data_IF_170646058821
#
_entry.id   IF_170646058821
#
_cell.length_a   1.000
_cell.length_b   1.000
_cell.length_c   1.000
_cell.angle_alpha   90.00
_cell.angle_beta   90.00
_cell.angle_gamma   90.00
#
_symmetry.space_group_name_H-M   'P 1'
#
loop_
_entity.id
_entity.type
_entity.pdbx_description
1 polymer ?
#
# COMPACT_ATOMS: atom_id res chain seq x y z
N UNK A 1 19.07 11.31 -65.41
CA UNK A 1 19.22 10.97 -63.74
C UNK A 1 18.78 12.11 -63.20
N UNK A 2 17.26 11.80 -62.27
CA UNK A 2 16.66 12.61 -61.63
C UNK A 2 17.14 12.43 -59.78
N UNK A 3 18.24 13.08 -59.23
CA UNK A 3 18.09 13.02 -58.10
C UNK A 3 16.91 13.13 -57.23
N UNK A 4 16.33 12.49 -56.54
CA UNK A 4 15.35 12.66 -55.32
C UNK A 4 15.98 12.83 -53.94
N UNK A 5 15.48 14.14 -53.53
CA UNK A 5 16.14 14.72 -51.99
C UNK A 5 14.99 13.73 -50.90
N UNK A 6 15.68 13.23 -50.23
CA UNK A 6 14.65 12.73 -49.40
C UNK A 6 15.18 13.89 -48.28
N UNK A 7 13.90 14.63 -47.63
CA UNK A 7 13.93 15.21 -46.49
C UNK A 7 13.44 14.33 -45.04
N UNK A 8 14.37 14.27 -44.27
CA UNK A 8 14.34 13.75 -43.32
C UNK A 8 13.69 14.85 -42.19
N UNK A 9 12.07 14.82 -41.97
CA UNK A 9 11.23 15.40 -40.48
C UNK A 9 12.11 14.57 -39.82
N UNK A 10 13.22 15.56 -38.59
CA UNK A 10 13.17 15.09 -37.07
C UNK A 10 12.18 16.15 -36.36
N UNK A 11 10.72 14.64 -35.89
CA UNK A 11 10.12 14.90 -34.94
C UNK A 11 10.51 15.59 -33.66
N UNK A 12 10.88 16.53 -33.11
CA UNK A 12 11.09 17.32 -31.99
C UNK A 12 10.31 16.88 -31.15
N UNK A 13 9.94 15.41 -30.34
CA UNK A 13 8.99 15.16 -29.18
C UNK A 13 9.29 15.97 -28.53
N UNK A 14 8.56 17.19 -27.55
CA UNK A 14 8.53 17.91 -25.94
C UNK A 14 9.81 16.95 -25.29
N UNK A 15 10.32 17.36 -24.74
CA UNK A 15 11.15 16.82 -23.30
C UNK A 15 10.03 17.35 -22.57
N UNK A 16 9.48 16.60 -21.85
CA UNK A 16 8.65 16.87 -20.47
C UNK A 16 9.99 17.55 -19.49
N UNK A 17 9.56 18.61 -19.01
CA UNK A 17 10.51 18.82 -18.00
C UNK A 17 10.55 18.10 -16.62
N UNK A 18 11.53 17.97 -16.69
CA UNK A 18 11.94 17.35 -14.76
C UNK A 18 11.31 17.89 -14.09
N UNK A 19 11.51 19.38 -14.10
CA UNK A 19 10.82 20.10 -12.75
C UNK A 19 9.34 19.99 -12.46
N UNK A 20 8.66 19.64 -13.42
CA UNK A 20 7.39 19.47 -13.03
C UNK A 20 6.97 18.16 -12.60
N UNK A 21 7.67 17.39 -13.28
CA UNK A 21 7.20 15.73 -13.23
C UNK A 21 6.97 15.07 -11.48
N UNK A 22 8.53 15.98 -10.33
CA UNK A 22 8.67 15.76 -9.35
C UNK A 22 7.19 15.79 -8.42
N UNK A 23 6.30 17.77 -8.79
CA UNK A 23 6.15 17.73 -7.61
C UNK A 23 4.24 17.05 -7.85
N UNK A 24 4.21 16.93 -9.08
CA UNK A 24 2.95 15.76 -9.67
C UNK A 24 3.22 14.36 -9.47
N UNK A 25 4.13 14.13 -9.20
CA UNK A 25 4.55 12.61 -8.44
C UNK A 25 3.96 12.63 -7.18
N UNK A 26 4.66 13.83 -6.31
CA UNK A 26 4.38 13.64 -4.72
C UNK A 26 2.91 13.87 -4.53
N UNK A 27 2.15 14.63 -4.98
CA UNK A 27 0.52 15.00 -5.65
C UNK A 27 0.06 14.04 -5.50
N UNK A 28 0.50 12.75 -6.16
CA UNK A 28 -0.23 11.82 -6.62
C UNK A 28 0.09 10.25 -5.54
N UNK A 29 1.20 10.79 -5.17
CA UNK A 29 1.97 9.80 -4.36
C UNK A 29 0.77 10.11 -2.54
N UNK A 30 0.63 11.41 -2.76
CA UNK A 30 -0.25 11.77 -0.93
C UNK A 30 -2.06 11.73 -1.68
N UNK A 31 -2.10 11.68 -2.81
CA UNK A 31 -3.76 10.82 -3.48
C UNK A 31 -3.83 9.29 -3.18
N UNK A 32 -2.77 8.31 -3.35
CA UNK A 32 -2.66 7.16 -3.10
C UNK A 32 -3.05 7.18 -1.63
N UNK A 33 -2.11 7.71 -0.56
CA UNK A 33 -2.00 7.87 1.19
C UNK A 33 -3.48 8.25 1.47
N UNK A 34 -4.08 9.07 0.79
CA UNK A 34 -5.61 8.95 1.07
C UNK A 34 -6.89 8.80 0.70
N UNK A 35 -6.48 7.95 -0.63
CA UNK A 35 -7.59 6.93 -0.52
C UNK A 35 -7.22 5.91 -0.16
N UNK A 36 -6.13 5.25 0.34
CA UNK A 36 -5.97 4.25 0.95
C UNK A 36 -6.64 4.16 2.84
N UNK A 37 -6.34 5.68 2.96
CA UNK A 37 -6.81 5.66 4.49
C UNK A 37 -8.70 5.26 4.84
N UNK A 38 -8.42 4.59 6.51
CA UNK A 38 -9.77 4.45 6.66
C UNK A 38 -9.86 2.77 7.02
N UNK A 39 -11.70 1.92 6.48
CA UNK A 39 -11.61 0.82 6.99
C UNK A 39 -11.77 -0.03 5.80
N UNK A 40 -11.76 -0.72 5.64
CA UNK A 40 -11.50 -2.20 4.71
C UNK A 40 -12.00 -3.39 5.13
N UNK A 41 -13.58 -4.10 4.21
CA UNK A 41 -13.67 -5.19 4.22
C UNK A 41 -12.43 -5.56 3.08
N UNK A 42 -11.80 -6.82 3.24
CA UNK A 42 -10.52 -7.43 2.34
C UNK A 42 -10.89 -9.02 2.26
N UNK A 43 -11.24 -9.32 0.83
CA UNK A 43 -11.25 -10.79 0.63
C UNK A 43 -9.45 -10.86 0.09
N UNK A 44 -9.39 -11.78 0.89
CA UNK A 44 -7.76 -12.42 0.29
C UNK A 44 -7.81 -13.49 -0.41
N UNK A 45 -6.98 -13.98 -1.52
CA UNK A 45 -7.10 -14.87 -2.36
C UNK A 45 -5.76 -15.51 -2.54
N UNK A 46 -5.19 -16.62 -1.60
CA UNK A 46 -3.82 -17.16 -1.98
C UNK A 46 -3.41 -18.50 -2.88
N UNK A 47 -2.59 -18.01 -4.30
CA UNK A 47 -2.38 -19.05 -4.69
C UNK A 47 -1.35 -19.98 -4.85
N UNK A 48 -1.35 -21.51 -5.18
CA UNK A 48 -0.54 -22.26 -4.72
C UNK A 48 0.43 -22.23 -6.28
N UNK A 49 1.84 -22.74 -6.06
CA UNK A 49 2.62 -22.33 -6.99
C UNK A 49 2.78 -22.76 -8.32
N UNK A 50 1.21 -23.19 -9.18
CA UNK A 50 0.62 -23.78 -9.89
C UNK A 50 0.02 -22.52 -10.27
N UNK A 51 -0.33 -21.75 -9.65
CA UNK A 51 -1.43 -20.84 -10.08
C UNK A 51 -2.78 -20.60 -10.10
N UNK A 52 -2.95 -22.34 -9.18
CA UNK A 52 -4.89 -22.58 -8.47
C UNK A 52 -5.09 -21.76 -7.76
N UNK A 53 -6.11 -21.56 -7.43
CA UNK A 53 -6.66 -20.95 -5.96
C UNK A 53 -5.97 -22.15 -4.53
N UNK A 54 -5.36 -21.65 -3.66
CA UNK A 54 -5.18 -22.35 -2.30
C UNK A 54 -6.30 -22.04 -1.66
N UNK A 55 -6.43 -21.24 -1.03
CA UNK A 55 -7.17 -20.85 0.07
C UNK A 55 -7.79 -18.95 -0.23
N UNK A 56 -8.79 -19.01 0.23
CA UNK A 56 -9.84 -17.49 0.05
C UNK A 56 -10.22 -17.45 1.84
N UNK A 57 -9.83 -16.30 2.27
CA UNK A 57 -10.36 -15.94 3.35
C UNK A 57 -10.92 -14.71 3.59
N UNK A 58 -11.57 -14.01 4.78
CA UNK A 58 -11.95 -12.68 4.83
C UNK A 58 -11.29 -12.10 6.07
N UNK A 59 -10.93 -10.62 5.97
CA UNK A 59 -10.42 -10.07 7.03
C UNK A 59 -10.87 -8.32 7.46
N UNK A 60 -10.20 -7.85 7.53
CA UNK A 60 -10.42 -6.26 8.11
C UNK A 60 -9.14 -5.66 8.03
N UNK A 61 -8.89 -4.31 7.16
CA UNK A 61 -7.79 -3.69 7.34
C UNK A 61 -8.38 -1.98 7.57
N UNK A 62 -7.37 -1.55 8.20
CA UNK A 62 -7.52 -0.14 8.74
C UNK A 62 -6.33 0.23 8.37
N UNK A 63 -6.38 2.14 7.95
CA UNK A 63 -4.85 2.71 7.62
C UNK A 63 -5.60 3.86 8.15
N UNK A 64 -4.87 4.49 9.33
CA UNK A 64 -4.97 5.90 10.34
C UNK A 64 -3.50 6.82 10.27
N UNK A 65 -3.88 7.83 9.93
CA UNK A 65 -2.78 9.03 9.73
C UNK A 65 -1.86 9.36 11.17
N UNK A 66 -0.78 9.07 11.00
CA UNK A 66 0.31 9.44 12.16
C UNK A 66 1.09 10.86 11.68
N UNK A 67 0.69 10.85 10.47
CA UNK A 67 1.37 12.53 10.16
C UNK A 67 0.42 12.85 8.88
N UNK A 68 0.02 13.69 8.85
CA UNK A 68 -0.86 13.55 7.73
C UNK A 68 -0.33 14.16 6.13
N UNK A 69 -0.59 13.37 5.53
CA UNK A 69 -0.15 13.51 3.95
C UNK A 69 1.07 12.96 3.23
N UNK A 70 1.38 12.56 4.95
CA UNK A 70 2.88 11.73 4.65
C UNK A 70 3.00 10.49 5.47
N UNK A 71 2.46 10.08 6.49
CA UNK A 71 2.55 8.83 7.32
C UNK A 71 1.32 8.08 7.82
N UNK A 72 1.17 7.03 7.20
CA UNK A 72 -0.14 5.89 7.53
C UNK A 72 0.51 4.98 8.34
N UNK A 73 -0.11 4.55 9.31
CA UNK A 73 -0.39 3.73 9.89
C UNK A 73 -1.25 2.73 9.49
N UNK A 74 -1.17 1.17 9.30
CA UNK A 74 -1.91 0.30 9.15
C UNK A 74 -1.83 -1.07 10.15
N UNK A 75 -3.22 -1.42 9.97
CA UNK A 75 -3.62 -3.13 10.90
C UNK A 75 -4.03 -3.73 9.88
N UNK A 76 -3.80 -5.00 9.59
CA UNK A 76 -4.51 -5.89 9.02
C UNK A 76 -4.86 -7.31 10.07
N UNK A 77 -6.18 -7.76 9.69
CA UNK A 77 -6.57 -8.71 10.33
C UNK A 77 -7.46 -9.76 9.63
N UNK A 78 -6.84 -10.84 9.35
CA UNK A 78 -7.66 -11.97 8.79
C UNK A 78 -7.70 -13.52 10.16
N UNK A 79 -9.17 -13.09 10.80
CA UNK A 79 -9.00 -14.53 11.87
C UNK A 79 -8.87 -15.58 11.33
N UNK A 80 -9.62 -16.08 10.02
CA UNK A 80 -9.67 -17.68 9.60
C UNK A 80 -8.26 -18.04 9.72
N UNK A 81 -7.18 -17.46 9.16
CA UNK A 81 -6.00 -18.18 9.03
C UNK A 81 -4.91 -17.32 10.22
N UNK A 82 -5.56 -16.98 11.37
CA UNK A 82 -4.99 -16.39 12.87
C UNK A 82 -4.13 -15.31 12.59
N UNK A 83 -4.18 -14.83 11.78
CA UNK A 83 -2.88 -13.87 11.42
C UNK A 83 -3.19 -11.90 11.22
N UNK A 84 -2.22 -11.69 11.34
CA UNK A 84 -2.34 -10.29 11.93
C UNK A 84 -0.98 -9.44 10.99
N UNK A 85 -0.92 -8.13 10.69
CA UNK A 85 0.22 -7.66 10.58
C UNK A 85 -0.44 -6.20 10.78
N UNK A 86 0.76 -5.48 11.06
CA UNK A 86 1.24 -4.21 11.46
C UNK A 86 1.73 -3.48 10.29
N UNK A 87 1.52 -2.39 9.62
CA UNK A 87 2.11 -1.40 8.86
C UNK A 87 2.17 -0.57 8.38
N UNK A 88 3.75 0.32 8.09
CA UNK A 88 3.72 1.40 8.20
C UNK A 88 4.05 1.89 6.43
N UNK A 89 3.19 3.36 6.16
CA UNK A 89 3.43 3.85 4.64
C UNK A 89 4.01 5.09 5.07
N UNK A 90 5.02 5.23 4.44
CA UNK A 90 5.93 6.81 4.42
C UNK A 90 6.55 6.92 3.32
N UNK A 91 6.06 8.43 2.88
CA UNK A 91 6.21 9.37 1.38
C UNK A 91 7.32 10.26 2.19
N UNK A 92 8.61 9.60 1.42
CA UNK A 92 10.24 10.11 1.10
C UNK A 92 10.25 11.01 0.14
N UNK A 93 9.59 11.98 0.57
CA UNK A 93 9.46 13.76 -0.76
C UNK A 93 11.27 13.72 -0.90
N UNK A 94 12.20 13.86 -0.47
CA UNK A 94 13.25 13.41 -0.99
C UNK A 94 13.87 12.68 -2.19
N UNK A 95 13.71 11.17 -1.79
CA UNK A 95 14.01 10.45 -2.31
C UNK A 95 12.72 10.08 -3.92
N UNK A 96 11.61 10.88 -3.81
CA UNK A 96 10.49 11.16 -4.39
C UNK A 96 9.96 9.28 -4.10
N UNK A 97 9.84 8.52 -3.27
CA UNK A 97 9.56 7.37 -2.97
C UNK A 97 8.31 7.41 -2.14
N UNK A 98 7.45 6.19 -2.75
CA UNK A 98 6.94 5.59 -0.95
C UNK A 98 7.16 4.24 -0.36
N UNK A 99 7.20 4.69 0.39
CA UNK A 99 7.75 3.21 1.38
C UNK A 99 6.62 2.79 2.12
N UNK A 100 6.63 1.02 2.06
CA UNK A 100 5.44 0.43 2.82
C UNK A 100 7.03 -0.63 3.82
N UNK A 101 6.34 -0.63 5.26
CA UNK A 101 6.85 -1.61 5.99
C UNK A 101 6.01 -2.34 6.62
N UNK A 102 5.97 -3.84 6.75
CA UNK A 102 4.92 -4.36 7.16
C UNK A 102 5.70 -5.23 8.23
N UNK A 103 4.75 -6.05 9.05
CA UNK A 103 5.42 -6.74 9.94
C UNK A 103 4.36 -7.73 10.37
N UNK A 104 4.64 -8.95 9.90
CA UNK A 104 3.77 -10.26 10.09
C UNK A 104 3.32 -10.73 11.87
N UNK A 105 2.84 -11.88 11.87
CA UNK A 105 2.51 -11.96 13.53
C UNK A 105 3.61 -13.32 13.97
N UNK A 106 4.44 -13.46 12.65
CA UNK A 106 5.62 -14.42 12.63
C UNK A 106 7.27 -13.28 12.95
N UNK A 107 7.00 -12.02 13.43
CA UNK A 107 7.83 -11.12 13.20
C UNK A 107 8.50 -10.83 12.48
N UNK A 108 8.62 -10.84 11.24
CA UNK A 108 9.21 -11.14 9.45
C UNK A 108 8.52 -9.43 9.20
N UNK A 109 9.73 -8.62 9.07
CA UNK A 109 9.69 -7.12 8.64
C UNK A 109 9.98 -7.31 7.01
N UNK A 110 8.98 -7.27 6.18
CA UNK A 110 8.93 -6.76 4.57
C UNK A 110 8.82 -5.05 4.38
N UNK A 111 10.05 -4.45 4.01
CA UNK A 111 9.97 -3.48 3.08
C UNK A 111 9.90 -3.40 1.62
N UNK A 112 9.04 -2.58 1.25
CA UNK A 112 8.86 -2.21 -0.18
C UNK A 112 8.81 -1.01 -0.44
N UNK A 113 9.55 -0.34 -1.50
CA UNK A 113 9.62 0.92 -2.14
C UNK A 113 9.12 1.07 -3.55
N UNK A 114 8.56 1.93 -3.88
CA UNK A 114 8.01 2.30 -5.20
C UNK A 114 8.33 3.60 -5.55
N UNK A 115 8.27 4.40 -7.08
CA UNK A 115 8.94 5.90 -7.09
C UNK A 115 7.39 6.09 -6.55
N UNK A 116 7.24 7.52 -6.01
CA UNK A 116 5.67 8.29 -5.70
C UNK A 116 5.19 8.47 -7.05
N UNK A 117 3.67 8.43 -6.81
CA UNK A 117 3.04 8.37 -7.91
C UNK A 117 2.71 6.84 -8.75
N UNK A 118 3.36 6.04 -8.48
CA UNK A 118 3.17 4.47 -9.03
C UNK A 118 2.60 4.00 -8.28
N UNK A 119 1.38 2.78 -8.36
CA UNK A 119 0.55 2.03 -7.54
C UNK A 119 1.34 0.46 -7.80
N UNK A 120 2.63 0.61 -7.73
CA UNK A 120 3.62 -0.55 -7.97
C UNK A 120 4.93 -0.56 -6.84
N UNK A 121 5.07 -1.43 -5.79
CA UNK A 121 6.08 -1.40 -4.91
C UNK A 121 6.55 -2.86 -4.97
N UNK A 122 7.99 -2.74 -4.95
CA UNK A 122 8.69 -3.80 -4.73
C UNK A 122 9.76 -4.09 -3.46
N UNK A 123 10.60 -5.15 -2.86
CA UNK A 123 11.26 -5.46 -2.18
C UNK A 123 12.33 -5.31 -2.84
N UNK A 124 13.59 -5.25 -1.96
CA UNK A 124 15.05 -5.53 -2.55
C UNK A 124 14.74 -7.11 -2.22
N UNK A 125 16.12 -7.69 -3.16
CA UNK A 125 16.19 -9.04 -3.35
C UNK A 125 16.39 -9.81 -1.86
N UNK A 126 15.50 -10.56 -1.66
CA UNK A 126 15.48 -11.65 -0.05
C UNK A 126 16.25 -12.74 -0.58
N UNK A 127 17.16 -13.01 0.73
CA UNK A 127 17.94 -14.64 0.69
C UNK A 127 16.95 -15.60 0.78
N UNK A 128 17.33 -16.59 0.39
CA UNK A 128 16.27 -18.11 0.69
C UNK A 128 17.07 -18.54 1.65
N UNK A 129 16.95 -19.47 2.17
CA UNK A 129 18.01 -20.56 2.95
C UNK A 129 18.73 -21.39 1.78
N UNK A 130 18.21 -21.77 0.93
CA UNK A 130 18.35 -23.00 -0.38
C UNK A 130 19.40 -21.91 -1.04
N UNK A 131 20.12 -20.76 -0.56
CA UNK A 131 20.77 -19.79 -1.91
C UNK A 131 20.23 -18.76 -2.66
N UNK A 132 18.77 -19.31 -3.08
CA UNK A 132 18.10 -18.62 -4.01
C UNK A 132 17.55 -17.17 -3.63
N UNK A 133 17.28 -16.41 -4.49
CA UNK A 133 16.89 -14.98 -3.86
C UNK A 133 15.23 -14.73 -4.63
N UNK A 134 15.20 -13.74 -3.83
CA UNK A 134 13.32 -13.59 -4.17
C UNK A 134 13.06 -11.81 -4.13
N UNK A 135 12.33 -11.62 -5.18
CA UNK A 135 11.67 -10.30 -4.75
C UNK A 135 10.32 -10.26 -5.15
N UNK A 136 9.54 -9.34 -4.30
CA UNK A 136 8.59 -9.57 -3.74
C UNK A 136 7.43 -7.99 -5.02
N UNK A 137 6.41 -8.30 -5.05
CA UNK A 137 6.12 -7.11 -6.22
C UNK A 137 3.96 -6.96 -5.57
N UNK A 138 4.25 -5.93 -4.67
CA UNK A 138 2.68 -5.37 -4.85
C UNK A 138 2.15 -4.20 -5.60
N UNK A 139 0.96 -4.20 -6.14
CA UNK A 139 0.48 -3.45 -6.51
C UNK A 139 -0.89 -3.28 -6.61
N UNK A 140 -1.13 -2.07 -6.89
CA UNK A 140 -3.07 -1.62 -6.81
C UNK A 140 -3.59 -1.32 -7.78
N UNK A 141 -4.47 -1.39 -8.20
CA UNK A 141 -5.22 -1.77 -9.30
C UNK A 141 -6.72 -1.31 -9.36
N UNK A 142 -7.43 -1.18 -10.43
CA UNK A 142 -9.05 -1.10 -10.39
C UNK A 142 -9.32 -0.06 -9.33
N UNK A 143 -8.80 1.51 -8.95
CA UNK A 143 -8.88 1.81 -7.91
C UNK A 143 -10.43 2.75 -8.01
N UNK A 144 -11.11 2.94 -7.13
CA UNK A 144 -12.19 3.89 -7.07
C UNK A 144 -11.95 4.37 -5.42
N UNK A 145 -13.16 5.11 -5.61
CA UNK A 145 -12.99 5.86 -3.97
C UNK A 145 -13.42 4.64 -2.77
N UNK A 146 -14.22 3.84 -3.25
CA UNK A 146 -14.98 2.78 -2.05
C UNK A 146 -14.35 1.21 -2.54
N UNK A 147 -13.39 0.76 -3.39
CA UNK A 147 -12.75 0.04 -4.19
C UNK A 147 -11.32 -0.06 -4.14
N UNK A 148 -10.96 -0.79 -4.29
CA UNK A 148 -9.72 -1.19 -4.81
C UNK A 148 -9.19 -2.76 -5.18
N UNK A 149 -8.22 -2.78 -5.61
CA UNK A 149 -7.71 -4.82 -6.13
C UNK A 149 -6.69 -4.60 -6.04
N UNK A 150 -5.53 -5.30 -4.93
CA UNK A 150 -4.43 -5.72 -4.92
C UNK A 150 -4.04 -6.81 -5.11
N UNK A 151 -2.44 -7.42 -5.79
CA UNK A 151 -1.73 -8.30 -6.21
C UNK A 151 -0.16 -7.99 -5.24
N UNK A 152 -0.19 -9.39 -4.59
CA UNK A 152 1.40 -9.48 -4.02
C UNK A 152 1.64 -10.94 -5.25
N UNK A 153 3.05 -10.30 -6.04
CA UNK A 153 3.87 -11.51 -6.48
C UNK A 153 5.07 -11.52 -6.51
N UNK A 154 5.33 -12.88 -6.87
CA UNK A 154 7.14 -12.76 -6.09
C UNK A 154 7.57 -13.79 -7.59
N UNK A 155 9.05 -12.89 -7.77
CA UNK A 155 9.94 -13.22 -8.84
C UNK A 155 11.31 -14.19 -8.00
N UNK A 156 11.85 -15.25 -8.51
CA UNK A 156 13.47 -15.63 -8.37
C UNK A 156 14.07 -15.49 -9.32
N UNK A 157 13.83 -14.94 -10.47
CA UNK A 157 15.03 -14.75 -11.57
C UNK A 157 15.26 -13.07 -11.33
N UNK A 158 15.11 -12.21 -10.87
CA UNK A 158 15.45 -10.37 -10.03
C UNK A 158 14.14 -9.76 -11.44
N UNK A 159 13.20 -10.72 -11.05
CA UNK A 159 11.98 -9.84 -11.30
C UNK A 159 11.20 -9.79 -13.17
N UNK A 160 12.13 -11.01 -13.82
CA UNK A 160 12.24 -11.32 -15.34
C UNK A 160 10.44 -11.95 -15.54
N UNK A 161 10.34 -12.42 -14.41
CA UNK A 161 9.27 -13.17 -14.69
C UNK A 161 8.39 -13.26 -13.05
N UNK A 162 7.01 -13.50 -12.84
CA UNK A 162 6.50 -13.19 -11.71
C UNK A 162 5.11 -14.03 -11.51
N UNK A 163 5.15 -14.74 -10.31
CA UNK A 163 4.27 -15.71 -9.73
C UNK A 163 3.01 -14.85 -9.03
N UNK A 164 1.82 -14.99 -9.27
CA UNK A 164 0.85 -14.79 -8.54
C UNK A 164 0.87 -15.65 -6.86
N UNK A 165 1.14 -14.85 -5.97
CA UNK A 165 1.28 -15.38 -4.63
C UNK A 165 0.01 -14.88 -4.00
N UNK A 166 -0.76 -13.68 -3.63
CA UNK A 166 -1.83 -12.75 -3.53
C UNK A 166 -2.44 -12.29 -4.14
N UNK A 167 -4.14 -12.15 -3.72
CA UNK A 167 -4.89 -11.18 -4.72
C UNK A 167 -5.72 -11.12 -3.42
N UNK A 168 -6.24 -9.49 -3.66
CA UNK A 168 -6.66 -8.95 -2.50
C UNK A 168 -7.95 -7.79 -3.05
N UNK A 169 -9.17 -7.79 -2.25
CA UNK A 169 -10.24 -6.72 -2.84
C UNK A 169 -10.34 -6.34 -2.03
N UNK A 170 -10.36 -5.32 -1.76
CA UNK A 170 -10.69 -3.99 -0.88
C UNK A 170 -12.08 -3.40 -0.83
N UNK A 171 -12.94 -3.47 -0.05
CA UNK A 171 -14.16 -2.57 -0.21
C UNK A 171 -14.45 -1.56 1.15
N UNK A 172 -14.27 -0.65 1.26
CA UNK A 172 -14.70 0.41 1.98
C UNK A 172 -15.72 0.19 2.71
N UNK A 173 -15.63 0.29 4.46
CA UNK A 173 -16.63 0.08 5.51
C UNK A 173 -17.47 1.30 5.04
N UNK A 174 -18.55 1.21 5.18
CA UNK A 174 -19.61 2.02 5.83
C UNK A 174 -18.91 3.31 6.92
N UNK A 175 -19.14 4.83 7.18
CA UNK A 175 -18.67 5.39 7.63
C UNK A 175 -19.64 4.66 8.90
N UNK A 176 -18.95 4.16 10.42
CA UNK A 176 -20.18 4.46 11.43
C UNK A 176 -20.68 5.42 11.25
N UNK A 177 -22.15 5.51 11.24
CA UNK A 177 -22.98 6.99 12.10
C UNK A 177 -22.50 7.13 13.40
N UNK A 178 -22.06 8.27 13.74
CA UNK A 178 -21.71 8.29 14.99
C UNK A 178 -23.05 7.98 16.19
N UNK A 179 -22.79 7.13 17.14
CA UNK A 179 -24.03 6.76 18.02
C UNK A 179 -24.20 7.99 18.37
N UNK A 180 -25.78 7.82 18.11
CA UNK A 180 -26.61 9.20 18.84
C UNK A 180 -26.25 9.09 20.62
N UNK A 181 -25.33 9.67 20.96
CA UNK A 181 -24.63 9.33 21.94
C UNK A 181 -26.34 10.06 22.83
N UNK A 182 -26.56 8.58 23.40
CA UNK A 182 -27.49 8.79 25.03
C UNK A 182 -26.95 9.65 25.99
N UNK A 183 -27.06 10.36 26.11
CA UNK A 183 -26.41 11.17 27.20
C UNK A 183 -26.52 10.22 28.76
N UNK A 184 -25.73 9.85 29.24
CA UNK A 184 -25.19 9.58 30.31
C UNK A 184 -24.34 10.29 30.90
N UNK A 185 -24.55 11.77 31.08
CA UNK A 185 -23.69 12.07 32.20
C UNK A 185 -23.36 12.15 33.33
N UNK A 186 -22.51 11.23 33.06
CA UNK A 186 -21.36 10.66 34.43
C UNK A 186 -20.78 12.23 35.12
N UNK A 187 -21.96 12.90 35.76
CA UNK A 187 -21.16 13.84 36.94
C UNK A 187 -20.18 13.41 37.71
N UNK A 188 -18.93 13.02 37.50
CA UNK A 188 -17.86 12.93 38.72
C UNK A 188 -17.99 14.27 39.45
N UNK A 189 -18.29 14.07 40.55
CA UNK A 189 -17.99 14.89 41.75
C UNK A 189 -16.14 15.16 41.66
N UNK A 190 -15.93 16.50 42.52
CA UNK A 190 -14.35 16.63 42.17
C UNK A 190 -14.50 15.88 43.84
N UNK A 191 -13.37 15.07 43.76
CA UNK A 191 -12.38 14.98 44.92
C UNK A 191 -11.60 15.78 45.79
N UNK A 192 -12.20 16.08 47.04
CA UNK A 192 -11.03 17.21 47.31
C UNK A 192 -9.60 16.33 47.56
N UNK A 193 -8.87 17.28 47.56
CA UNK A 193 -7.59 17.29 47.66
C UNK A 193 -7.13 17.21 48.80
N UNK A 194 -6.79 15.99 49.75
CA UNK A 194 -6.02 16.11 50.93
C UNK A 194 -4.34 16.05 50.97
N UNK A 195 -3.68 17.64 51.18
CA UNK A 195 -2.36 17.75 51.38
C UNK A 195 -1.81 16.68 51.92
N UNK A 196 -0.84 15.67 52.08
CA UNK A 196 0.04 14.64 52.78
C UNK A 196 1.19 15.45 53.20
N UNK A 197 1.07 15.49 55.00
CA UNK A 197 1.94 15.29 55.67
C UNK A 197 3.65 14.84 55.97
#
# INVERSE_FOLDING_TARGET
>A
MKLAAAVLSFLVMPIADAGEMAPRALASAVQQLRQAAGRWNVTTTRYAANGAVAAVATGTWSFDWVVPDRVLTGRAVIPDWNQSAGMLFYLNERMYTLEMAQVGADGQLLVMTGAAGTETRTTEEIPLPDGRHMVQRHTRYKITADRFEAKLETSYDGGQSWKPGIHQLFVRQPASRPDSATGMQHRTRPQPYVPLT
#
